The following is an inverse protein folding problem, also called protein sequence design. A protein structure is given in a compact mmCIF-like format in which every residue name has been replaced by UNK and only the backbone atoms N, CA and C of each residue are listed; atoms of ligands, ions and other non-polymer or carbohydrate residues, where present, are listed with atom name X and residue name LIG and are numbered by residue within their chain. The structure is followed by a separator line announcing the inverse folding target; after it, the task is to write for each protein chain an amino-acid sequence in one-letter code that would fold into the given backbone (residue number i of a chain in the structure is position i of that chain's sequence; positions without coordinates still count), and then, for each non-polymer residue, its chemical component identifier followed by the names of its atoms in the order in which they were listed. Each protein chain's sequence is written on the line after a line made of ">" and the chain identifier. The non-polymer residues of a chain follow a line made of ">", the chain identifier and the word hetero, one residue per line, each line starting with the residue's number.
data_IF_518880012207
#
_entry.id   IF_518880012207
#
_cell.length_a   1.000
_cell.length_b   1.000
_cell.length_c   1.000
_cell.angle_alpha   90.00
_cell.angle_beta   90.00
_cell.angle_gamma   90.00
#
_symmetry.space_group_name_H-M   'P 1'
#
loop_
_entity.id
_entity.type
_entity.pdbx_description
1 polymer ?
#
# COMPACT_ATOMS: atom_id res chain seq x y z
N UNK A 1 -10.87 -7.27 -2.21
CA UNK A 1 -11.06 -7.15 -0.98
C UNK A 1 -11.83 -7.17 -0.79
N UNK A 2 -12.80 -7.75 0.81
CA UNK A 2 -13.54 -7.50 1.83
C UNK A 2 -14.09 -6.27 1.96
N UNK A 3 -12.74 -4.99 2.34
CA UNK A 3 -13.30 -3.89 2.10
C UNK A 3 -13.90 -3.23 1.42
N UNK A 4 -13.55 -3.80 0.15
CA UNK A 4 -13.97 -2.84 -1.22
C UNK A 4 -15.81 -2.80 -1.13
N UNK A 5 -16.12 -4.19 -0.88
CA UNK A 5 -17.14 -5.16 -1.25
C UNK A 5 -18.11 -4.21 -0.31
N UNK A 6 -17.71 -3.54 0.80
CA UNK A 6 -18.17 -3.05 2.02
C UNK A 6 -18.74 -1.60 1.41
N UNK A 7 -17.68 -0.66 1.24
CA UNK A 7 -17.32 0.04 0.67
C UNK A 7 -17.97 0.49 -0.49
N UNK A 8 -17.83 -0.38 -1.26
CA UNK A 8 -19.15 -0.46 -2.63
C UNK A 8 -20.44 -0.20 -2.35
N UNK A 9 -20.97 -0.97 -1.29
CA UNK A 9 -22.50 -1.10 -0.61
C UNK A 9 -22.74 0.31 -0.20
N UNK A 10 -22.01 1.25 0.34
CA UNK A 10 -22.19 2.08 1.57
C UNK A 10 -22.56 3.28 0.59
N UNK A 11 -21.71 3.09 -0.61
CA UNK A 11 -21.49 4.50 -1.77
C UNK A 11 -23.03 3.88 -2.39
N UNK A 12 -23.27 2.78 -2.93
CA UNK A 12 -24.90 2.11 -3.39
C UNK A 12 -25.78 2.88 -3.03
N UNK A 13 -26.08 2.98 -1.61
CA UNK A 13 -26.66 3.25 -0.79
C UNK A 13 -26.91 4.20 0.27
N UNK A 14 -25.85 5.08 -0.25
CA UNK A 14 -25.86 6.52 0.08
C UNK A 14 -25.68 7.12 1.28
N UNK A 15 -24.83 6.21 2.06
CA UNK A 15 -24.30 6.12 3.18
C UNK A 15 -22.96 6.97 3.56
N UNK A 16 -22.06 7.13 2.18
CA UNK A 16 -21.13 7.85 1.75
C UNK A 16 -21.67 8.94 0.67
N UNK A 17 -20.53 9.59 0.19
CA UNK A 17 -20.46 10.39 -0.83
C UNK A 17 -19.39 9.90 -1.89
N UNK A 18 -18.26 9.15 -0.91
CA UNK A 18 -17.20 8.69 -1.92
C UNK A 18 -16.36 7.97 -0.90
N UNK A 19 -15.55 7.38 -1.57
CA UNK A 19 -14.49 6.04 -0.66
C UNK A 19 -13.24 6.47 -1.15
N UNK A 20 -12.20 6.00 -0.29
CA UNK A 20 -10.61 6.33 -0.77
C UNK A 20 -10.06 5.46 -0.52
N UNK A 21 -9.12 4.77 -1.95
CA UNK A 21 -8.77 3.42 -1.85
C UNK A 21 -7.15 4.14 -2.04
N UNK A 22 -6.30 2.55 -1.57
CA UNK A 22 -4.68 2.44 -2.25
C UNK A 22 -4.75 2.17 -3.90
N UNK A 23 -5.14 2.84 -4.68
CA UNK A 23 -4.83 2.27 -6.13
C UNK A 23 -4.55 0.88 -6.59
N UNK A 24 -2.96 0.53 -5.69
CA UNK A 24 -2.48 -1.05 -6.55
C UNK A 24 -3.95 -2.04 -5.75
N UNK A 25 -4.44 -1.38 -4.54
CA UNK A 25 -5.68 -2.64 -3.70
C UNK A 25 -6.82 -2.93 -4.85
N UNK A 26 -7.38 -1.54 -5.58
CA UNK A 26 -8.47 -1.86 -6.27
C UNK A 26 -7.98 -2.72 -7.27
N UNK A 27 -9.85 -3.32 -7.83
CA UNK A 27 -9.51 -4.14 -9.30
C UNK A 27 -9.00 -3.61 -10.66
N UNK A 28 -8.94 -4.22 -11.48
CA UNK A 28 -8.53 -3.88 -12.55
C UNK A 28 -9.85 -2.72 -13.43
N UNK A 29 -10.97 -3.68 -13.41
CA UNK A 29 -12.01 -2.90 -13.85
C UNK A 29 -12.88 -2.55 -12.26
N UNK A 30 -13.30 -1.56 -12.68
CA UNK A 30 -14.19 -1.52 -11.55
C UNK A 30 -16.22 -1.11 -11.85
N UNK A 31 -17.02 -1.18 -11.01
CA UNK A 31 -18.37 -1.22 -11.28
C UNK A 31 -18.57 0.29 -12.18
N UNK A 32 -19.74 0.20 -13.48
CA UNK A 32 -20.05 1.04 -14.40
C UNK A 32 -20.63 2.00 -13.23
N UNK A 33 -21.38 1.75 -12.21
CA UNK A 33 -21.73 2.62 -11.12
C UNK A 33 -21.35 3.15 -10.54
N UNK A 34 -19.69 3.11 -9.96
CA UNK A 34 -18.90 3.46 -9.25
C UNK A 34 -17.43 3.98 -9.31
N UNK A 35 -17.37 4.32 -10.37
CA UNK A 35 -16.33 4.61 -11.24
C UNK A 35 -14.96 5.93 -10.19
N UNK A 36 -13.54 5.30 -10.64
CA UNK A 36 -13.26 6.68 -9.74
C UNK A 36 -13.02 7.44 -10.54
N UNK A 37 -12.94 8.66 -9.54
CA UNK A 37 -13.62 10.14 -10.16
C UNK A 37 -12.11 10.99 -9.62
N UNK A 38 -11.69 11.13 -9.00
CA UNK A 38 -10.60 11.53 -8.75
C UNK A 38 -9.18 10.74 -8.16
N UNK A 39 -8.02 11.02 -8.28
CA UNK A 39 -6.41 10.47 -8.31
C UNK A 39 -5.28 11.41 -7.48
N UNK A 40 -5.06 11.18 -6.66
CA UNK A 40 -4.06 12.07 -5.77
C UNK A 40 -2.84 11.91 -6.46
N UNK A 41 -1.82 13.20 -6.69
CA UNK A 41 -0.60 13.11 -6.82
C UNK A 41 0.26 11.55 -6.44
N UNK A 42 1.39 11.33 -7.19
CA UNK A 42 2.26 9.74 -6.63
C UNK A 42 2.90 10.61 -5.55
N UNK A 43 2.77 9.77 -4.77
CA UNK A 43 3.81 9.59 -3.70
C UNK A 43 5.27 8.79 -3.90
N UNK A 44 6.26 8.77 -3.29
CA UNK A 44 7.17 7.78 -3.35
C UNK A 44 6.98 6.38 -3.76
N UNK A 45 6.74 5.82 -4.30
CA UNK A 45 6.46 4.42 -4.97
C UNK A 45 7.56 3.11 -4.62
N UNK A 46 8.25 3.38 -3.68
CA UNK A 46 8.83 2.71 -3.27
C UNK A 46 9.02 1.77 -2.21
N UNK A 47 9.41 0.33 -2.35
CA UNK A 47 9.05 -0.42 -1.26
C UNK A 47 10.58 -0.49 -0.24
N UNK A 48 10.52 -0.37 1.25
CA UNK A 48 11.22 -0.13 2.32
C UNK A 48 11.04 -1.31 3.20
N UNK A 49 12.71 -1.43 3.42
CA UNK A 49 13.03 -2.65 4.03
C UNK A 49 12.54 -1.09 5.84
N UNK A 50 11.76 -2.36 7.21
CA UNK A 50 11.56 -2.02 8.37
C UNK A 50 12.20 -3.05 9.16
N UNK A 51 13.02 -2.49 9.96
CA UNK A 51 14.27 -3.56 11.61
C UNK A 51 13.25 -3.41 12.14
N UNK A 52 13.24 -3.65 13.49
CA UNK A 52 12.77 -4.12 14.82
C UNK A 52 13.57 -2.71 15.49
N UNK A 53 12.79 -1.86 16.53
CA UNK A 53 13.30 -0.64 17.13
C UNK A 53 14.88 -1.48 18.03
N UNK A 54 15.54 -0.31 17.90
CA UNK A 54 17.10 -0.60 17.95
C UNK A 54 18.00 -1.53 17.38
N UNK A 55 17.44 -2.25 16.01
CA UNK A 55 18.20 -3.53 15.58
C UNK A 55 18.68 -3.05 14.51
N UNK A 56 20.10 -2.76 14.14
CA UNK A 56 20.37 -2.09 13.14
C UNK A 56 20.69 -3.16 11.77
N UNK A 57 20.88 -4.57 11.95
CA UNK A 57 20.72 -5.39 10.85
C UNK A 57 19.88 -6.79 10.68
N UNK A 58 19.51 -7.43 9.72
CA UNK A 58 18.75 -8.26 9.96
C UNK A 58 19.47 -9.98 9.99
N UNK A 59 18.48 -9.97 11.30
CA UNK A 59 18.96 -11.58 12.52
C UNK A 59 18.26 -12.96 11.57
N UNK A 60 19.61 -13.47 11.64
CA UNK A 60 19.22 -15.07 10.79
C UNK A 60 18.76 -15.97 11.92
N UNK A 61 17.66 -16.69 11.53
CA UNK A 61 16.69 -17.57 12.24
C UNK A 61 15.27 -17.18 12.15
N UNK A 62 15.30 -15.67 11.73
CA UNK A 62 13.86 -15.14 11.38
C UNK A 62 13.46 -14.77 10.33
N UNK A 63 12.12 -15.18 9.96
CA UNK A 63 11.78 -14.73 8.57
C UNK A 63 11.84 -13.10 8.00
N UNK A 64 11.84 -12.53 6.71
CA UNK A 64 11.17 -11.46 6.38
C UNK A 64 9.68 -11.45 6.30
N UNK A 65 8.83 -10.60 7.20
CA UNK A 65 7.91 -10.40 6.85
C UNK A 65 7.00 -9.64 6.03
N UNK A 66 6.42 -10.47 4.30
CA UNK A 66 5.98 -9.73 3.00
C UNK A 66 4.88 -10.86 3.16
N UNK A 67 3.67 -9.97 3.31
CA UNK A 67 1.95 -11.09 2.24
C UNK A 67 2.05 -10.63 0.81
N UNK A 68 3.07 -9.80 -0.29
CA UNK A 68 2.81 -9.49 -1.15
C UNK A 68 3.41 -10.71 -2.10
N UNK A 69 2.65 -11.05 -3.18
CA UNK A 69 3.46 -12.26 -3.73
C UNK A 69 4.76 -11.60 -4.83
N UNK A 70 4.09 -10.53 -5.11
CA UNK A 70 5.17 -9.22 -6.04
C UNK A 70 6.41 -9.41 -5.43
N UNK A 71 6.08 -8.91 -3.74
CA UNK A 71 7.14 -8.65 -3.37
C UNK A 71 8.33 -9.77 -2.68
N UNK A 72 7.82 -11.17 -2.37
CA UNK A 72 8.04 -12.25 -1.85
C UNK A 72 9.01 -12.70 -3.16
N UNK A 73 8.82 -12.81 -4.31
CA UNK A 73 9.49 -13.48 -5.16
C UNK A 73 10.55 -12.44 -5.61
N UNK A 74 10.24 -11.10 -5.06
CA UNK A 74 12.04 -10.09 -5.60
C UNK A 74 12.66 -10.37 -4.46
N UNK A 75 12.05 -10.59 -3.45
CA UNK A 75 12.94 -10.43 -1.93
C UNK A 75 13.96 -12.09 -2.00
N UNK A 76 13.26 -13.24 -2.61
CA UNK A 76 13.95 -14.14 -2.48
C UNK A 76 15.84 -14.30 -3.55
N UNK A 77 15.44 -13.44 -4.51
CA UNK A 77 17.13 -13.10 -5.38
C UNK A 77 17.65 -12.41 -4.16
N UNK A 78 16.69 -11.57 -3.49
CA UNK A 78 18.10 -10.21 -2.63
C UNK A 78 18.35 -11.09 -1.28
N UNK A 79 17.49 -11.37 -0.87
CA UNK A 79 17.53 -12.25 0.39
C UNK A 79 17.62 -13.84 0.15
N UNK A 80 18.79 -14.68 0.18
CA UNK A 80 18.48 -16.17 -0.74
C UNK A 80 17.92 -16.99 0.83
N UNK A 81 18.89 -16.36 1.84
CA UNK A 81 19.23 -17.22 3.02
C UNK A 81 17.91 -16.70 3.79
N UNK A 82 17.33 -16.20 3.55
CA UNK A 82 16.18 -15.99 4.48
C UNK A 82 14.96 -16.45 4.03
N UNK A 83 13.82 -17.25 4.73
CA UNK A 83 12.89 -17.28 4.93
C UNK A 83 11.63 -15.84 5.00
N UNK A 84 10.64 -15.90 3.75
CA UNK A 84 9.69 -15.11 3.55
C UNK A 84 8.54 -15.31 4.11
N UNK A 85 8.08 -14.72 4.82
CA UNK A 85 6.97 -15.18 6.01
C UNK A 85 5.54 -14.10 5.53
N UNK A 86 4.35 -14.61 5.39
CA UNK A 86 3.28 -13.59 5.54
C UNK A 86 3.29 -13.17 7.09
N UNK A 87 2.55 -11.27 7.00
CA UNK A 87 2.33 -10.74 8.41
C UNK A 87 1.05 -9.92 7.91
N UNK A 88 0.20 -10.20 8.61
CA UNK A 88 -0.98 -9.77 8.38
C UNK A 88 -1.72 -8.61 9.61
N UNK A 89 -2.25 -7.96 9.07
CA UNK A 89 -2.99 -6.29 9.48
C UNK A 89 -2.54 -5.08 9.24
N UNK A 90 -3.04 -3.97 9.75
CA UNK A 90 -2.82 -3.38 9.44
C UNK A 90 -0.94 -2.01 9.70
N UNK A 91 -1.06 -1.65 9.24
CA UNK A 91 1.11 -1.01 9.51
C UNK A 91 1.30 -1.17 10.55
N UNK A 92 0.44 -0.58 12.03
CA UNK A 92 0.66 -0.54 13.28
C UNK A 92 1.00 -2.27 13.77
N UNK A 93 -0.16 -2.63 13.36
CA UNK A 93 -0.02 -4.15 14.04
C UNK A 93 1.01 -4.80 13.55
N UNK A 94 1.08 -4.53 12.32
CA UNK A 94 2.42 -5.27 11.63
C UNK A 94 3.72 -4.97 12.62
N UNK A 95 4.08 -3.40 12.99
CA UNK A 95 5.18 -3.28 12.89
C UNK A 95 5.63 -3.79 14.90
N UNK A 96 4.14 -3.70 15.48
CA UNK A 96 4.04 -4.32 16.91
C UNK A 96 4.72 -5.69 16.72
N UNK A 97 4.29 -6.83 15.72
CA UNK A 97 4.85 -8.00 15.67
C UNK A 97 5.89 -8.41 14.87
N UNK A 98 6.63 -7.14 14.22
CA UNK A 98 8.28 -7.14 14.17
C UNK A 98 8.71 -7.24 15.31
N UNK A 99 8.47 -5.38 16.46
CA UNK A 99 9.29 -5.40 17.28
C UNK A 99 9.51 -6.45 18.50
N UNK A 100 8.33 -7.23 18.65
CA UNK A 100 7.93 -8.34 19.40
C UNK A 100 8.69 -9.37 19.39
N UNK A 101 9.06 -9.41 17.66
CA UNK A 101 10.46 -10.45 17.42
C UNK A 101 10.21 -11.38 16.42
N UNK A 102 8.93 -11.34 16.05
CA UNK A 102 8.43 -12.54 15.33
C UNK A 102 8.88 -12.48 14.09
N UNK A 103 9.91 -11.54 13.24
CA UNK A 103 10.39 -11.56 12.31
C UNK A 103 11.84 -10.44 12.45
N UNK A 104 12.86 -11.15 11.16
CA UNK A 104 13.65 -10.22 10.85
C UNK A 104 13.32 -8.75 10.63
N UNK A 105 12.50 -8.75 9.33
CA UNK A 105 12.51 -7.55 9.05
C UNK A 105 11.02 -7.50 8.43
N UNK A 106 10.92 -6.62 8.23
CA UNK A 106 8.86 -6.00 7.50
C UNK A 106 9.68 -5.40 6.05
N UNK A 107 8.52 -6.06 4.85
CA UNK A 107 8.74 -4.82 3.57
C UNK A 107 7.27 -4.24 3.49
N UNK A 108 7.23 -3.11 3.47
CA UNK A 108 6.11 -2.63 3.29
C UNK A 108 6.59 -1.18 2.21
N UNK A 109 5.02 -0.49 2.07
CA UNK A 109 5.47 0.79 1.21
C UNK A 109 5.52 1.73 1.40
N UNK A 110 6.93 2.70 1.36
CA UNK A 110 7.35 3.36 1.64
C UNK A 110 6.09 4.73 1.87
N UNK A 111 5.16 5.02 0.79
CA UNK A 111 4.18 6.01 0.95
C UNK A 111 2.99 5.87 2.48
N UNK A 112 2.80 4.30 2.67
CA UNK A 112 2.14 3.96 3.98
C UNK A 112 2.82 4.17 5.12
N UNK A 113 4.35 4.53 5.41
CA UNK A 113 4.90 4.29 6.66
C UNK A 113 4.66 6.32 6.20
N UNK A 114 5.13 6.87 5.28
CA UNK A 114 4.71 8.30 5.32
C UNK A 114 3.71 8.94 5.79
N UNK A 115 2.53 8.29 5.13
CA UNK A 115 0.93 8.71 6.05
C UNK A 115 1.04 8.95 7.27
N UNK A 116 1.62 7.43 7.75
CA UNK A 116 1.45 8.13 9.15
C UNK A 116 2.33 8.23 10.19
N UNK A 117 3.37 9.20 9.68
CA UNK A 117 4.09 9.77 10.09
C UNK A 117 4.97 8.67 10.65
N UNK A 118 5.24 7.54 10.07
CA UNK A 118 6.67 6.42 10.49
C UNK A 118 8.05 6.41 9.60
N UNK A 119 8.01 7.06 9.24
CA UNK A 119 9.40 7.47 8.02
C UNK A 119 10.79 7.08 9.12
N UNK A 120 10.72 7.77 10.24
CA UNK A 120 11.72 7.17 11.03
C UNK A 120 11.59 5.49 11.31
N UNK A 121 11.20 5.03 11.13
CA UNK A 121 10.83 3.63 11.47
C UNK A 121 11.40 2.72 9.72
N UNK A 122 11.84 3.62 8.69
CA UNK A 122 12.41 3.33 7.32
C UNK A 122 13.91 3.11 7.66
N UNK A 123 13.95 1.80 8.01
CA UNK A 123 15.75 1.37 7.95
C UNK A 123 16.71 1.40 6.45
N UNK A 124 15.61 0.57 5.35
CA UNK A 124 16.71 0.84 3.89
C UNK A 124 15.21 1.22 3.10
N UNK A 125 15.73 2.18 1.98
CA UNK A 125 14.69 2.04 0.71
C UNK A 125 15.32 1.02 0.12
N UNK A 126 14.46 0.32 -0.74
CA UNK A 126 14.68 -0.29 -2.65
C UNK A 126 14.44 0.30 -3.25
N UNK A 127 15.82 0.45 -4.46
CA UNK A 127 15.12 1.37 -5.60
C UNK A 127 14.37 0.38 -6.54
N UNK A 128 13.51 1.02 -7.44
CA UNK A 128 12.94 0.60 -8.45
C UNK A 128 13.10 -1.00 -9.58
N UNK A 129 14.73 -1.08 -9.22
CA UNK A 129 15.43 -1.66 -10.04
C UNK A 129 15.08 -2.89 -8.73
N UNK A 130 15.76 -2.90 -7.63
CA UNK A 130 15.41 -3.79 -6.77
C UNK A 130 14.03 -4.60 -6.63
N UNK A 131 13.36 -3.70 -6.43
CA UNK A 131 11.98 -4.31 -6.27
C UNK A 131 11.09 -2.91 -6.83
N UNK A 132 10.43 -3.52 -8.26
CA UNK A 132 9.49 -3.22 -8.74
C UNK A 132 8.27 -2.98 -7.92
N UNK A 133 7.99 -1.70 -8.07
CA UNK A 133 6.38 -1.45 -7.31
C UNK A 133 5.30 -1.89 -7.89
N UNK A 134 4.29 -2.37 -6.96
CA UNK A 134 2.85 -2.56 -7.71
C UNK A 134 2.55 -1.44 -8.67
N UNK A 135 1.88 -1.41 -9.67
CA UNK A 135 1.03 -0.79 -10.33
C UNK A 135 0.11 0.15 -9.53
N UNK A 136 0.15 1.11 -9.51
CA UNK A 136 -1.17 2.18 -8.76
C UNK A 136 -0.43 2.26 -7.35
N UNK A 137 1.14 1.64 -6.75
CA UNK A 137 1.56 2.25 -5.90
C UNK A 137 1.79 3.71 -5.22
N UNK A 138 1.01 4.26 -4.49
CA UNK A 138 1.42 5.50 -3.70
C UNK A 138 0.72 6.33 -4.03
N UNK A 139 -0.50 5.89 -5.08
CA UNK A 139 -1.52 6.86 -5.46
C UNK A 139 -2.59 6.20 -4.74
N UNK A 140 -3.66 7.05 -3.96
CA UNK A 140 -4.90 7.48 -3.41
C UNK A 140 -5.78 7.33 -4.74
N UNK A 141 -7.04 6.78 -4.99
CA UNK A 141 -8.26 7.08 -5.78
C UNK A 141 -9.17 7.23 -4.71
N UNK A 142 -9.68 8.07 -5.55
CA UNK A 142 -11.36 8.42 -4.90
C UNK A 142 -12.41 7.69 -5.82
N UNK A 143 -13.51 6.69 -5.39
CA UNK A 143 -14.75 6.29 -6.10
C UNK A 143 -15.60 6.72 -5.43
N UNK A 144 -16.42 6.86 -6.22
CA UNK A 144 -17.91 7.63 -6.42
C UNK A 144 -19.45 6.79 -6.72
N UNK A 145 -20.51 7.33 -6.41
CA UNK A 145 -21.64 6.73 -7.60
C UNK A 145 -21.20 7.88 -8.45
N UNK A 146 -21.81 7.08 -9.53
CA UNK A 146 -22.33 7.85 -11.39
C UNK A 146 -22.52 8.82 -10.90
N UNK A 147 -22.68 10.26 -11.29
CA UNK A 147 -23.40 11.32 -11.06
C UNK A 147 -23.22 11.67 -10.12
N UNK A 148 -22.32 11.74 -9.02
CA UNK A 148 -21.95 12.59 -7.89
C UNK A 148 -21.10 14.04 -8.33
N UNK A 149 -21.55 14.67 -7.75
CA UNK A 149 -20.57 16.34 -7.87
C UNK A 149 -19.41 15.83 -7.58
N UNK A 150 -18.24 16.30 -8.17
CA UNK A 150 -16.76 16.08 -8.33
C UNK A 150 -16.04 16.83 -7.69
N UNK A 151 -16.62 18.79 -8.19
CA UNK A 151 -16.55 19.63 -7.45
C UNK A 151 -15.50 19.71 -6.69
N UNK A 152 -15.86 19.10 -5.58
CA UNK A 152 -14.88 19.17 -4.32
C UNK A 152 -13.59 18.23 -4.54
N UNK A 153 -13.38 17.58 -5.38
CA UNK A 153 -12.08 16.77 -5.65
C UNK A 153 -11.49 17.42 -6.55
N UNK A 154 -11.60 18.26 -7.04
CA UNK A 154 -10.76 19.32 -8.15
C UNK A 154 -9.16 19.55 -7.82
N UNK A 155 -9.16 19.84 -6.22
CA UNK A 155 -7.90 20.19 -5.85
C UNK A 155 -7.34 18.85 -5.46
N UNK A 156 -7.77 17.85 -4.94
CA UNK A 156 -6.96 16.62 -4.69
C UNK A 156 -6.74 15.99 -5.70
N UNK A 157 -7.24 16.21 -7.08
CA UNK A 157 -7.07 15.27 -8.40
C UNK A 157 -5.83 15.90 -9.61
N UNK A 158 -5.35 14.56 -9.52
CA UNK A 158 -3.56 14.79 -10.52
C UNK A 158 -3.75 14.10 -11.75
N UNK A 159 -3.62 14.91 -12.41
CA UNK A 159 -3.98 14.52 -14.03
C UNK A 159 -2.82 13.59 -14.60
N UNK A 160 -1.53 13.52 -14.46
CA UNK A 160 -0.62 12.80 -14.72
C UNK A 160 -1.19 11.93 -13.91
N UNK A 161 -0.91 11.41 -12.99
CA UNK A 161 -1.75 10.34 -11.76
C UNK A 161 -2.93 9.27 -12.36
N UNK A 162 -3.52 10.48 -12.99
CA UNK A 162 -4.84 9.61 -13.85
C UNK A 162 -4.32 9.00 -14.85
N UNK A 163 -3.96 9.77 -15.94
CA UNK A 163 -3.52 9.16 -16.84
C UNK A 163 -2.28 7.90 -17.18
N UNK A 164 -2.14 7.66 -15.81
CA UNK A 164 -1.10 6.62 -15.38
C UNK A 164 -1.87 5.38 -15.08
N UNK A 165 -3.18 5.91 -14.58
CA UNK A 165 -3.83 4.67 -13.87
C UNK A 165 -5.15 4.45 -14.63
N UNK A 166 -5.54 4.89 -15.74
CA UNK A 166 -6.60 4.43 -16.85
C UNK A 166 -5.70 3.81 -18.17
#
# INVERSE_FOLDING_TARGET
>A
GLFVKELDLALREGKVDFTVHSLKDMPMETPEDLPLAAFSKRADPRDVLVLPEGVPELRPGKPIGCSSRRRQLQLKALYPDFDIAPVRGNVQTRLRKLDEGQYSALVLAAAGLKRLGLENRISRFFSTEEILPAAGQAILAVQIRKGTDTSVLRTFHNAESASCAL
#
